data_IF_830013679415
#
_entry.id   IF_830013679415
#
_cell.length_a   1.000
_cell.length_b   1.000
_cell.length_c   1.000
_cell.angle_alpha   90.00
_cell.angle_beta   90.00
_cell.angle_gamma   90.00
#
_symmetry.space_group_name_H-M   'P 1'
#
loop_
_entity.id
_entity.type
_entity.pdbx_description
1 polymer ?
#
# COMPACT_ATOMS: atom_id res chain seq x y z
N UNK A 1 -14.90 -8.26 23.36
CA UNK A 1 -13.75 -7.94 24.15
C UNK A 1 -12.71 -7.86 23.92
N UNK A 2 -11.61 -7.07 24.17
CA UNK A 2 -10.07 -6.62 24.07
C UNK A 2 -9.41 -8.04 24.42
N UNK A 3 -8.80 -8.81 24.17
CA UNK A 3 -8.04 -10.03 24.89
C UNK A 3 -6.96 -9.38 25.85
N UNK A 4 -6.64 -10.11 26.74
CA UNK A 4 -5.81 -9.57 27.73
C UNK A 4 -4.39 -9.58 27.06
N UNK A 5 -4.09 -8.13 26.02
CA UNK A 5 -2.84 -7.45 26.20
C UNK A 5 -3.05 -5.99 26.88
N UNK A 6 -1.37 -6.02 27.11
CA UNK A 6 -1.21 -5.04 27.96
C UNK A 6 -1.19 -4.08 27.29
N UNK A 7 -2.51 -3.68 27.43
CA UNK A 7 -3.04 -2.07 26.78
C UNK A 7 -2.46 -0.43 28.39
N UNK A 8 -1.73 -0.10 28.27
CA UNK A 8 -1.25 0.76 28.83
C UNK A 8 -2.35 1.82 29.50
N UNK A 9 -2.79 2.31 30.50
CA UNK A 9 -3.86 3.00 30.97
C UNK A 9 -4.04 4.34 30.28
N UNK A 10 -2.66 4.81 30.07
CA UNK A 10 -3.03 5.94 29.14
C UNK A 10 -3.17 5.95 28.01
N UNK A 11 -3.14 4.76 27.06
CA UNK A 11 -4.04 4.17 25.95
C UNK A 11 -5.18 3.95 25.75
N UNK A 12 -5.86 3.06 26.91
CA UNK A 12 -7.55 3.19 27.62
C UNK A 12 -7.94 4.64 27.71
N UNK A 13 -7.21 5.16 28.27
CA UNK A 13 -8.13 6.82 29.14
C UNK A 13 -8.07 7.01 27.50
N UNK A 14 -7.08 7.12 26.35
CA UNK A 14 -7.03 8.14 25.03
C UNK A 14 -8.16 7.44 23.98
N UNK A 15 -9.07 6.36 24.45
CA UNK A 15 -9.74 5.58 23.29
C UNK A 15 -10.88 6.51 22.73
N UNK A 16 -11.64 7.40 23.44
CA UNK A 16 -12.38 7.87 22.95
C UNK A 16 -12.19 9.22 22.27
N UNK A 17 -10.76 9.69 22.60
CA UNK A 17 -10.48 10.54 21.82
C UNK A 17 -9.62 10.36 20.22
N UNK A 18 -9.18 9.06 20.56
CA UNK A 18 -8.73 8.01 19.16
C UNK A 18 -9.84 8.06 18.32
N UNK A 19 -10.81 7.36 19.21
CA UNK A 19 -12.63 7.12 17.99
C UNK A 19 -12.46 8.28 17.29
N UNK A 20 -12.81 9.16 18.43
CA UNK A 20 -12.95 10.83 17.39
C UNK A 20 -12.10 11.41 16.49
N UNK A 21 -10.61 11.17 16.50
CA UNK A 21 -9.55 11.62 15.47
C UNK A 21 -10.08 10.57 14.56
N UNK A 22 -10.27 9.08 14.37
CA UNK A 22 -10.53 8.43 13.31
C UNK A 22 -11.45 8.84 12.56
N UNK A 23 -12.90 8.72 13.30
CA UNK A 23 -14.19 9.39 12.82
C UNK A 23 -13.95 10.53 11.96
N UNK A 24 -13.79 11.61 12.33
CA UNK A 24 -13.15 12.85 11.90
C UNK A 24 -12.49 12.65 10.68
N UNK A 25 -11.09 12.08 10.71
CA UNK A 25 -10.62 11.63 9.32
C UNK A 25 -11.51 11.38 8.31
N UNK A 26 -12.55 10.08 8.73
CA UNK A 26 -13.20 9.57 8.09
C UNK A 26 -14.10 10.55 7.29
N UNK A 27 -14.69 11.19 8.09
CA UNK A 27 -16.16 12.28 7.59
C UNK A 27 -15.47 13.75 6.67
N UNK A 28 -14.09 13.89 6.61
CA UNK A 28 -13.44 14.57 5.87
C UNK A 28 -12.39 13.75 4.68
N UNK A 29 -12.74 12.55 3.79
CA UNK A 29 -11.68 12.31 3.85
C UNK A 29 -10.83 12.97 2.24
N UNK A 30 -9.35 13.15 1.85
CA UNK A 30 -8.99 14.01 0.89
C UNK A 30 -8.40 12.81 0.12
N UNK A 31 -7.44 13.02 -1.24
CA UNK A 31 -7.21 12.31 -1.92
C UNK A 31 -5.68 12.63 -2.23
N UNK A 32 -4.77 11.31 -2.65
CA UNK A 32 -3.45 11.62 -2.68
C UNK A 32 -2.96 12.82 -2.80
N UNK A 33 -1.90 13.65 -2.62
CA UNK A 33 -1.30 14.73 -2.62
C UNK A 33 -2.21 15.78 -2.25
N UNK A 34 -3.24 15.67 -1.92
CA UNK A 34 -4.44 16.83 -1.86
C UNK A 34 -4.75 16.71 0.05
N UNK A 35 -4.25 15.85 0.67
CA UNK A 35 -4.54 15.93 2.31
C UNK A 35 -4.13 16.79 3.28
N UNK A 36 -4.66 18.25 2.81
CA UNK A 36 -4.43 19.64 3.33
C UNK A 36 -4.69 20.03 4.33
N UNK A 37 -5.88 19.10 4.75
CA UNK A 37 -6.65 19.70 6.46
C UNK A 37 -6.22 18.04 7.20
N UNK A 38 -5.65 17.06 6.55
CA UNK A 38 -5.25 15.84 7.18
C UNK A 38 -3.80 16.05 7.25
N UNK A 39 -3.02 17.24 6.76
CA UNK A 39 -1.64 16.96 6.90
C UNK A 39 -1.86 18.28 8.22
N UNK A 40 -2.66 19.28 8.05
CA UNK A 40 -2.76 20.01 8.67
C UNK A 40 -2.98 19.62 10.39
N UNK A 41 -4.12 18.53 10.37
CA UNK A 41 -4.56 18.15 11.62
C UNK A 41 -3.52 17.89 12.14
N UNK A 42 -2.99 16.69 11.72
CA UNK A 42 -1.46 15.47 11.97
C UNK A 42 -0.81 16.59 12.50
N UNK A 43 -0.10 17.50 11.91
CA UNK A 43 1.35 18.17 12.11
C UNK A 43 0.53 19.30 13.64
N UNK A 44 -0.54 19.80 14.24
CA UNK A 44 -0.83 20.75 15.36
C UNK A 44 -0.83 19.50 16.24
N UNK A 45 -1.64 18.40 16.22
CA UNK A 45 -1.45 17.28 17.43
C UNK A 45 -0.13 16.83 17.84
N UNK A 46 1.05 16.84 16.59
CA UNK A 46 2.34 16.35 17.16
C UNK A 46 2.60 17.57 17.44
N UNK A 47 2.37 18.97 17.50
CA UNK A 47 3.61 20.12 18.21
C UNK A 47 2.80 19.98 19.36
N UNK A 48 1.14 20.21 19.49
CA UNK A 48 0.72 20.17 21.20
C UNK A 48 1.19 19.14 22.06
N UNK A 49 1.86 17.96 21.14
CA UNK A 49 2.77 16.78 21.93
C UNK A 49 3.89 16.83 22.08
N UNK A 50 4.71 18.24 21.65
CA UNK A 50 5.84 18.23 21.77
C UNK A 50 7.07 17.82 20.91
N UNK A 51 6.18 17.27 19.65
CA UNK A 51 7.46 16.83 18.93
C UNK A 51 7.55 18.12 17.94
N UNK A 52 9.22 17.70 17.02
CA UNK A 52 9.06 18.96 16.04
C UNK A 52 8.86 18.45 15.05
N UNK A 53 7.74 18.97 14.04
CA UNK A 53 7.18 18.80 12.99
C UNK A 53 8.37 19.25 11.79
N UNK A 54 8.35 18.74 10.63
CA UNK A 54 8.15 19.30 9.56
C UNK A 54 7.20 18.86 8.50
N UNK A 55 6.49 19.61 7.46
CA UNK A 55 5.24 19.98 7.00
C UNK A 55 5.90 19.46 5.29
N UNK A 56 4.75 19.04 4.26
CA UNK A 56 5.27 19.91 2.96
C UNK A 56 6.52 18.63 2.71
N UNK A 57 6.42 17.54 2.93
CA UNK A 57 7.27 16.14 2.39
C UNK A 57 6.35 15.83 1.18
N UNK A 58 6.67 15.40 -0.14
CA UNK A 58 5.55 14.63 -0.64
C UNK A 58 4.32 15.84 -1.04
N UNK A 59 5.05 17.02 -0.68
CA UNK A 59 3.27 18.28 -0.84
C UNK A 59 2.50 18.19 0.34
N UNK A 60 2.01 16.87 0.55
CA UNK A 60 0.97 16.70 2.12
C UNK A 60 1.57 16.13 3.42
N UNK A 61 2.69 15.84 3.16
CA UNK A 61 3.69 14.87 4.03
C UNK A 61 3.88 15.45 5.34
N UNK A 62 3.95 14.72 6.51
CA UNK A 62 4.04 15.32 8.11
C UNK A 62 5.25 14.49 8.72
N UNK A 63 6.52 14.64 9.07
CA UNK A 63 7.28 14.14 9.99
C UNK A 63 7.24 14.66 10.76
N UNK A 64 7.15 13.79 12.40
CA UNK A 64 6.95 14.37 13.55
C UNK A 64 8.15 13.64 14.61
N UNK A 65 9.43 14.60 14.66
CA UNK A 65 10.78 14.05 15.20
C UNK A 65 10.27 14.03 17.07
N UNK A 66 10.40 12.81 17.74
CA UNK A 66 10.93 13.10 19.06
C UNK A 66 12.38 12.10 19.04
N UNK A 67 12.95 13.19 20.36
CA UNK A 67 14.49 12.79 20.91
C UNK A 67 14.01 12.70 22.45
N UNK A 68 14.55 11.97 22.82
CA UNK A 68 14.96 11.47 24.49
C UNK A 68 16.27 11.05 24.61
N UNK A 69 17.12 11.03 26.17
CA UNK A 69 17.90 10.63 26.24
C UNK A 69 19.21 10.98 25.22
N UNK A 70 20.42 10.49 25.19
CA UNK A 70 21.92 10.28 24.61
C UNK A 70 22.06 9.48 23.61
N UNK A 71 21.20 8.69 23.48
CA UNK A 71 21.54 7.22 22.52
C UNK A 71 21.17 7.75 20.68
N UNK A 72 21.89 6.97 19.75
CA UNK A 72 22.33 7.52 18.59
C UNK A 72 21.23 6.70 17.83
N UNK A 73 20.90 6.10 18.07
CA UNK A 73 19.60 4.37 17.71
C UNK A 73 18.30 5.81 16.99
N UNK A 74 18.02 5.68 15.63
CA UNK A 74 16.60 6.14 15.26
C UNK A 74 16.42 5.18 14.61
N UNK A 75 14.50 5.11 14.61
CA UNK A 75 13.33 4.44 14.38
C UNK A 75 12.12 5.24 13.50
N UNK A 76 11.78 4.95 12.16
CA UNK A 76 10.75 5.35 11.68
C UNK A 76 9.42 4.53 11.70
N UNK A 77 8.16 5.36 11.82
CA UNK A 77 7.13 4.77 11.77
C UNK A 77 6.58 5.28 11.35
N UNK A 78 5.43 4.45 10.28
CA UNK A 78 5.03 4.82 9.05
C UNK A 78 3.08 4.64 8.83
N UNK A 79 2.57 5.90 8.82
CA UNK A 79 1.19 5.82 8.64
C UNK A 79 0.60 6.20 7.06
N UNK A 80 0.22 6.20 6.51
CA UNK A 80 -0.63 6.44 5.23
C UNK A 80 -1.87 7.42 5.57
N UNK A 81 -2.23 8.49 4.85
CA UNK A 81 -2.80 9.53 5.07
C UNK A 81 -3.94 9.13 4.07
N UNK A 82 -3.85 9.20 2.93
CA UNK A 82 -4.61 9.55 1.66
C UNK A 82 -6.28 8.41 1.91
N UNK A 83 -6.99 9.04 1.28
CA UNK A 83 -8.66 8.32 0.77
C UNK A 83 -8.43 7.87 -0.26
N UNK A 84 -9.55 7.10 -1.26
CA UNK A 84 -9.98 6.75 -2.16
C UNK A 84 -10.89 7.14 -2.89
N UNK A 85 -11.49 7.32 -3.99
CA UNK A 85 -12.66 8.23 -5.13
C UNK A 85 -13.45 6.86 -5.09
N UNK A 86 -14.03 6.67 -4.13
CA UNK A 86 -15.18 5.85 -3.62
C UNK A 86 -16.38 6.28 -3.31
N UNK A 87 -17.55 6.32 -3.81
CA UNK A 87 -18.51 6.37 -3.37
C UNK A 87 -19.02 5.90 -1.86
N UNK A 88 -18.79 6.06 -0.55
CA UNK A 88 -19.85 5.40 0.15
C UNK A 88 -21.10 5.37 0.59
N UNK A 89 -20.94 3.85 0.79
CA UNK A 89 -22.53 3.13 1.30
C UNK A 89 -22.32 2.36 2.57
N UNK A 90 -21.84 3.23 3.66
CA UNK A 90 -21.68 2.25 5.02
C UNK A 90 -22.78 2.93 5.74
N UNK A 91 -23.18 4.42 5.50
CA UNK A 91 -25.01 4.55 6.68
C UNK A 91 -24.27 4.55 7.78
N UNK A 92 -23.40 4.84 8.58
CA UNK A 92 -22.52 5.30 9.43
C UNK A 92 -23.07 6.86 10.27
N UNK A 93 -23.22 7.47 11.19
CA UNK A 93 -23.32 8.68 11.55
C UNK A 93 -22.43 9.38 11.20
N UNK A 94 -21.08 9.11 11.06
CA UNK A 94 -19.69 9.70 10.81
C UNK A 94 -19.10 9.69 9.11
N UNK A 95 -20.23 9.16 8.86
CA UNK A 95 -19.62 8.72 7.05
C UNK A 95 -18.93 9.98 6.33
N UNK A 96 -18.56 9.70 5.39
CA UNK A 96 -18.19 10.83 4.63
C UNK A 96 -18.90 12.06 4.27
N UNK A 97 -18.05 13.19 4.46
CA UNK A 97 -18.83 14.10 3.58
C UNK A 97 -18.60 15.27 2.43
N UNK A 98 -17.73 14.26 1.85
CA UNK A 98 -17.46 14.68 0.56
C UNK A 98 -17.91 13.28 -0.51
N UNK A 99 -18.66 13.88 -1.17
CA UNK A 99 -19.27 13.00 -2.21
C UNK A 99 -17.95 11.90 -2.90
N UNK A 100 -18.13 10.96 -3.38
CA UNK A 100 -17.35 10.72 -3.91
C UNK A 100 -16.03 10.21 -3.73
N UNK A 101 -15.95 10.32 -2.33
CA UNK A 101 -14.71 10.22 -1.64
C UNK A 101 -14.86 8.93 -0.37
N UNK A 102 -13.93 8.43 0.32
CA UNK A 102 -14.26 7.66 1.43
C UNK A 102 -13.07 7.01 1.86
N UNK A 103 -12.58 6.87 3.28
CA UNK A 103 -11.13 5.88 3.30
C UNK A 103 -11.69 4.90 3.53
N UNK A 104 -11.28 4.00 2.31
CA UNK A 104 -12.14 2.60 2.20
C UNK A 104 -10.72 1.39 2.35
N UNK A 105 -9.56 1.83 2.98
CA UNK A 105 -8.36 1.19 3.29
C UNK A 105 -8.00 1.57 5.00
N UNK A 106 -8.63 2.10 5.30
CA UNK A 106 -8.64 2.36 6.67
C UNK A 106 -6.88 3.13 7.14
N UNK A 107 -6.94 4.11 6.28
CA UNK A 107 -5.91 4.97 6.70
C UNK A 107 -6.25 5.69 7.52
N UNK A 108 -7.17 6.52 7.79
CA UNK A 108 -8.22 6.98 8.71
C UNK A 108 -7.39 6.67 10.12
N UNK A 109 -7.96 5.21 10.45
CA UNK A 109 -7.36 4.53 11.37
C UNK A 109 -6.33 4.22 11.73
N UNK A 110 -4.84 4.32 10.36
CA UNK A 110 -3.61 4.28 10.61
C UNK A 110 -3.12 5.33 10.98
N UNK A 111 -3.76 6.62 10.97
CA UNK A 111 -3.36 7.51 11.27
C UNK A 111 -3.58 8.31 12.43
N UNK A 112 -4.64 7.66 13.23
CA UNK A 112 -5.16 7.60 14.59
C UNK A 112 -4.13 6.34 15.13
N UNK A 113 -3.89 5.48 15.27
CA UNK A 113 -2.97 4.74 15.60
C UNK A 113 -1.70 4.92 15.86
N UNK A 114 -1.20 5.43 14.83
CA UNK A 114 0.16 6.32 14.95
C UNK A 114 0.04 7.70 15.73
N UNK A 115 -1.64 8.74 15.90
CA UNK A 115 -1.06 9.61 16.86
C UNK A 115 -1.58 9.28 18.33
N UNK A 116 -1.86 8.56 18.36
CA UNK A 116 -2.00 7.55 19.65
C UNK A 116 -0.75 7.17 20.39
N UNK A 117 0.44 6.87 19.23
CA UNK A 117 1.52 6.04 20.08
C UNK A 117 2.12 7.38 19.83
N UNK A 118 2.09 8.26 19.16
CA UNK A 118 2.61 9.72 19.81
C UNK A 118 2.44 10.11 20.95
N UNK A 119 1.24 10.46 21.24
CA UNK A 119 0.92 10.95 22.79
C UNK A 119 1.24 9.92 24.20
N UNK A 120 1.71 8.47 23.70
CA UNK A 120 1.87 7.03 24.59
C UNK A 120 3.43 7.59 24.68
N UNK A 121 3.81 8.22 23.67
CA UNK A 121 6.19 7.73 23.62
C UNK A 121 6.04 9.54 24.29
N UNK A 122 5.51 10.71 24.25
CA UNK A 122 5.53 11.83 24.48
C UNK A 122 5.43 11.84 25.77
N UNK A 123 4.62 11.26 26.57
CA UNK A 123 4.04 11.27 27.73
C UNK A 123 4.99 10.10 28.49
N UNK A 124 5.19 8.91 28.39
CA UNK A 124 6.01 7.89 28.62
C UNK A 124 7.96 7.99 28.80
N UNK A 125 8.29 8.84 28.06
CA UNK A 125 9.52 8.64 27.15
C UNK A 125 10.31 7.59 27.96
N UNK A 126 9.88 6.60 27.60
CA UNK A 126 11.00 5.18 28.14
C UNK A 126 11.60 4.74 26.48
N UNK A 127 12.33 5.61 26.39
CA UNK A 127 13.04 5.14 25.06
C UNK A 127 14.83 5.93 25.51
N UNK A 128 15.45 5.63 24.67
CA UNK A 128 17.12 6.47 24.74
C UNK A 128 17.43 6.35 22.98
N UNK A 129 17.03 7.83 22.19
CA UNK A 129 17.33 7.63 21.25
C UNK A 129 16.76 8.83 20.08
N UNK A 130 16.05 8.41 19.06
CA UNK A 130 15.46 9.09 18.05
C UNK A 130 14.18 8.75 17.73
N UNK A 131 12.74 9.13 17.38
CA UNK A 131 11.66 8.49 16.72
C UNK A 131 11.03 9.48 15.52
N UNK A 132 11.07 8.60 14.58
CA UNK A 132 10.47 10.00 13.46
C UNK A 132 9.18 8.97 13.18
N UNK A 133 8.13 9.61 13.38
CA UNK A 133 6.53 9.61 13.27
C UNK A 133 6.44 9.73 11.57
N UNK A 134 6.12 9.14 10.39
CA UNK A 134 6.03 9.39 9.35
C UNK A 134 4.65 9.55 8.92
N UNK A 135 3.88 10.53 8.33
CA UNK A 135 2.65 10.27 7.72
C UNK A 135 2.62 10.34 6.54
N UNK A 136 2.43 9.55 5.71
CA UNK A 136 2.88 9.67 4.21
C UNK A 136 1.61 9.99 3.77
N UNK A 137 1.62 10.90 2.57
CA UNK A 137 0.52 10.94 1.68
C UNK A 137 0.48 9.84 0.27
N UNK A 138 -0.50 10.06 -0.18
CA UNK A 138 -0.58 9.61 -1.56
C UNK A 138 -0.11 7.89 -1.83
N UNK A 139 -0.74 6.88 -1.00
CA UNK A 139 -0.55 5.80 -1.01
C UNK A 139 -1.01 4.88 -2.27
N UNK A 140 -1.94 5.59 -2.11
CA UNK A 140 -2.73 4.64 -3.38
C UNK A 140 -3.30 5.30 -4.57
N UNK A 141 -2.38 6.18 -5.33
CA UNK A 141 -2.33 6.59 -6.79
C UNK A 141 -0.97 7.35 -7.01
N UNK A 142 -0.07 7.51 -5.79
CA UNK A 142 0.91 8.54 -6.46
C UNK A 142 2.23 8.20 -6.14
N UNK A 143 2.28 7.26 -5.45
CA UNK A 143 3.73 6.96 -4.74
C UNK A 143 3.78 7.86 -3.80
N UNK A 144 3.15 8.24 -2.66
CA UNK A 144 3.73 8.97 -1.87
C UNK A 144 4.87 9.12 -1.16
N UNK A 145 5.24 7.66 -0.68
CA UNK A 145 7.06 6.96 -0.12
C UNK A 145 7.69 7.57 -0.98
N UNK A 146 7.73 7.04 -2.44
CA UNK A 146 8.59 7.34 -3.50
C UNK A 146 8.96 8.82 -3.52
N UNK A 147 8.27 9.37 -3.82
CA UNK A 147 8.34 11.35 -3.53
C UNK A 147 9.12 11.45 -1.93
N UNK A 148 8.22 11.36 -0.88
CA UNK A 148 9.22 11.35 -0.09
C UNK A 148 10.58 10.88 0.43
N UNK A 149 10.96 9.65 -0.30
CA UNK A 149 12.42 9.41 -0.61
C UNK A 149 13.04 10.15 -1.35
N UNK A 150 12.92 10.63 -2.62
CA UNK A 150 13.45 11.47 -3.90
C UNK A 150 13.50 12.88 -3.15
N UNK A 151 12.48 13.04 -2.46
CA UNK A 151 12.78 14.45 -1.82
C UNK A 151 13.93 14.48 -0.30
N UNK A 152 14.56 13.39 -0.13
CA UNK A 152 15.54 13.42 1.30
C UNK A 152 15.09 12.81 2.44
N UNK A 153 14.15 12.39 2.40
CA UNK A 153 13.23 11.72 3.56
C UNK A 153 14.63 11.34 4.76
N UNK A 154 15.23 10.30 4.56
CA UNK A 154 16.33 9.89 4.88
C UNK A 154 17.22 10.50 5.66
N UNK A 155 17.68 12.07 4.18
CA UNK A 155 18.85 12.28 4.96
C UNK A 155 18.52 13.46 6.17
N UNK A 156 17.12 14.25 5.88
CA UNK A 156 16.56 14.83 6.81
C UNK A 156 15.91 14.13 8.10
N UNK A 157 15.75 13.19 7.95
CA UNK A 157 15.18 12.01 9.31
C UNK A 157 16.28 10.90 8.90
N UNK A 158 17.34 10.48 9.80
CA UNK A 158 18.15 9.09 8.99
C UNK A 158 17.17 8.46 10.28
N UNK A 159 16.95 7.05 10.20
CA UNK A 159 16.09 5.74 10.44
C UNK A 159 17.11 4.57 10.52
N UNK A 160 17.47 4.11 11.48
CA UNK A 160 18.02 2.94 11.82
C UNK A 160 17.25 1.50 10.99
N UNK A 161 15.87 2.01 11.28
CA UNK A 161 14.93 1.39 10.65
C UNK A 161 13.75 1.65 10.04
N UNK A 162 12.79 0.94 9.64
CA UNK A 162 11.42 1.71 9.27
C UNK A 162 10.43 0.33 9.48
N UNK A 163 9.50 1.45 10.03
CA UNK A 163 8.34 -0.48 10.16
C UNK A 163 7.08 0.83 9.81
N UNK A 164 6.13 0.11 9.19
CA UNK A 164 4.65 0.39 8.51
C UNK A 164 3.88 -1.31 9.10
N UNK A 165 2.31 -0.67 9.67
CA UNK A 165 1.66 -1.70 9.56
C UNK A 165 0.07 -1.20 8.59
N UNK A 166 -0.57 -2.39 8.06
CA UNK A 166 -1.73 -1.95 7.15
C UNK A 166 -2.89 -3.16 8.62
N UNK A 167 -4.06 -2.98 8.37
CA UNK A 167 -5.12 -3.50 9.00
C UNK A 167 -5.89 -4.34 7.93
N UNK A 168 -6.06 -5.78 8.40
CA UNK A 168 -6.64 -6.83 7.52
C UNK A 168 -7.98 -7.31 7.59
N UNK A 169 -9.04 -7.03 7.00
CA UNK A 169 -10.30 -7.27 7.39
C UNK A 169 -10.12 -9.26 7.20
N UNK A 170 -9.45 -9.52 6.44
CA UNK A 170 -9.89 -11.07 6.50
C UNK A 170 -8.50 -11.57 7.49
N UNK A 171 -8.26 -11.32 7.52
CA UNK A 171 -6.94 -11.74 9.10
C UNK A 171 -8.45 -11.74 10.95
N UNK A 172 -8.03 -12.68 11.71
CA UNK A 172 -8.80 -12.48 12.62
C UNK A 172 -8.24 -11.61 13.89
N UNK A 173 -9.42 -10.88 14.46
CA UNK A 173 -8.96 -9.51 14.99
C UNK A 173 -8.15 -9.63 16.12
N UNK A 174 -6.61 -8.71 16.34
CA UNK A 174 -5.53 -8.44 17.05
C UNK A 174 -4.62 -9.59 16.54
N UNK A 175 -4.77 -10.44 15.47
CA UNK A 175 -3.68 -11.03 15.03
C UNK A 175 -2.46 -10.22 14.07
N UNK A 176 -1.56 -10.38 14.35
CA UNK A 176 -0.56 -9.83 13.84
C UNK A 176 0.31 -10.70 12.53
N UNK A 177 0.14 -10.75 11.31
CA UNK A 177 0.54 -11.54 10.48
C UNK A 177 2.45 -10.53 9.94
N UNK A 178 2.72 -11.35 9.50
CA UNK A 178 4.32 -11.25 8.90
C UNK A 178 4.74 -11.91 8.11
N UNK A 179 5.70 -11.29 7.54
CA UNK A 179 6.73 -12.66 6.60
C UNK A 179 7.78 -12.30 6.23
N UNK A 180 8.96 -12.46 6.35
CA UNK A 180 10.05 -12.36 5.77
C UNK A 180 10.28 -12.57 4.16
N UNK A 181 11.08 -10.92 3.88
CA UNK A 181 11.32 -11.31 2.33
C UNK A 181 9.77 -10.66 2.01
N UNK A 182 9.37 -10.51 0.43
CA UNK A 182 8.47 -10.63 -0.53
C UNK A 182 7.34 -10.66 0.49
N UNK A 183 6.58 -9.55 1.10
CA UNK A 183 5.36 -9.49 1.54
C UNK A 183 3.75 -9.16 0.73
N UNK A 184 4.05 -7.76 -0.11
CA UNK A 184 3.08 -7.67 -1.49
C UNK A 184 3.76 -7.54 -2.43
N UNK A 185 3.15 -7.48 -3.93
CA UNK A 185 3.70 -7.41 -4.97
C UNK A 185 4.10 -6.52 -5.99
N UNK A 186 5.17 -6.52 -6.72
CA UNK A 186 5.28 -5.15 -7.67
C UNK A 186 4.03 -5.32 -8.49
N UNK A 187 3.10 -4.11 -9.15
CA UNK A 187 2.61 -3.52 -9.98
C UNK A 187 2.90 -3.22 -11.05
N UNK A 188 2.81 -3.16 -12.39
CA UNK A 188 3.25 -2.64 -13.06
C UNK A 188 1.78 -2.79 -14.42
N UNK A 189 1.96 -1.68 -15.13
CA UNK A 189 0.90 -1.33 -16.19
C UNK A 189 1.50 -1.62 -17.71
N UNK A 190 0.84 -2.53 -18.83
CA UNK A 190 1.68 -2.45 -20.10
C UNK A 190 -0.02 -1.79 -20.43
N UNK A 191 0.13 -0.84 -21.71
CA UNK A 191 -0.61 -0.36 -23.07
C UNK A 191 0.09 -0.81 -24.25
N UNK A 192 -0.52 -1.85 -24.80
CA UNK A 192 -0.37 -2.17 -25.95
C UNK A 192 -1.42 -1.97 -27.04
N UNK A 193 -0.91 -1.27 -28.47
CA UNK A 193 -2.05 -0.53 -29.13
C UNK A 193 -0.93 -1.31 -30.77
N UNK A 194 -1.93 -2.20 -31.24
CA UNK A 194 -1.72 -2.60 -32.52
C UNK A 194 -2.14 -1.71 -33.61
N UNK A 195 -1.48 -1.58 -34.50
CA UNK A 195 -1.59 -0.64 -35.68
C UNK A 195 -2.17 -1.48 -36.74
N UNK A 196 -3.47 -1.30 -37.43
CA UNK A 196 -3.90 -2.02 -38.64
C UNK A 196 -3.85 -1.33 -39.53
N UNK A 197 -4.97 -1.44 -40.48
CA UNK A 197 -5.10 -0.92 -41.75
C UNK A 197 -7.04 -1.03 -41.61
N UNK A 198 -7.59 -0.29 -41.55
CA UNK A 198 -8.99 0.18 -41.60
C UNK A 198 -9.78 -0.21 -42.82
N UNK A 199 -11.11 -0.44 -42.69
CA UNK A 199 -11.77 -0.79 -44.31
C UNK A 199 -13.26 -1.51 -44.15
N UNK A 200 -13.66 -1.95 -44.87
CA UNK A 200 -14.97 -2.24 -45.29
C UNK A 200 -15.00 -3.48 -44.69
N UNK A 201 -15.76 -4.19 -43.82
CA UNK A 201 -16.18 -5.27 -42.95
C UNK A 201 -16.07 -6.08 -43.94
N UNK A 202 -16.58 -6.02 -45.35
CA UNK A 202 -17.19 -7.30 -45.90
C UNK A 202 -16.07 -7.16 -47.36
N UNK A 203 -15.23 -6.55 -47.24
CA UNK A 203 -13.56 -6.64 -47.86
C UNK A 203 -12.37 -6.73 -46.88
N UNK A 204 -12.38 -7.94 -45.77
CA UNK A 204 -11.55 -8.22 -45.34
C UNK A 204 -9.83 -8.06 -46.03
N UNK A 205 -9.52 -8.99 -47.32
CA UNK A 205 -8.96 -9.03 -48.18
C UNK A 205 -8.08 -7.34 -48.23
N UNK A 206 -8.42 -6.80 -48.65
CA UNK A 206 -7.82 -4.78 -48.03
C UNK A 206 -7.55 -4.07 -47.02
N UNK A 207 -7.75 -5.17 -45.84
CA UNK A 207 -7.51 -4.77 -45.04
C UNK A 207 -6.26 -5.08 -44.12
N UNK A 208 -5.90 -4.72 -42.98
CA UNK A 208 -4.91 -5.17 -41.60
C UNK A 208 -6.21 -5.60 -40.43
N UNK A 209 -6.55 -6.63 -39.63
CA UNK A 209 -8.00 -6.54 -38.82
C UNK A 209 -6.75 -6.84 -37.86
N UNK A 210 -6.54 -5.04 -36.98
CA UNK A 210 -6.38 -5.52 -35.19
C UNK A 210 -7.16 -5.67 -33.99
N UNK A 211 -8.07 -6.01 -34.83
CA UNK A 211 -9.09 -7.13 -33.72
C UNK A 211 -8.58 -8.78 -33.69
N UNK A 212 -8.21 -9.08 -34.83
CA UNK A 212 -8.00 -10.41 -34.95
C UNK A 212 -6.15 -10.71 -34.30
N UNK A 213 -6.20 -9.78 -34.65
CA UNK A 213 -4.47 -9.56 -34.24
C UNK A 213 -4.37 -9.29 -32.97
N UNK A 214 -4.96 -8.38 -32.15
CA UNK A 214 -5.06 -8.12 -30.84
C UNK A 214 -5.69 -9.36 -29.93
N UNK A 215 -6.73 -10.00 -30.53
CA UNK A 215 -7.07 -11.60 -29.90
C UNK A 215 -5.90 -12.80 -29.86
N UNK A 216 -5.25 -12.43 -31.30
CA UNK A 216 -4.21 -13.76 -30.96
C UNK A 216 -2.82 -12.96 -30.08
N UNK A 217 -2.60 -11.96 -29.97
CA UNK A 217 -1.94 -11.20 -28.62
C UNK A 217 -2.21 -11.78 -27.14
N UNK A 218 -4.00 -11.02 -27.39
CA UNK A 218 -3.89 -11.77 -25.96
C UNK A 218 -3.81 -12.86 -25.08
N UNK A 219 -4.36 -14.16 -26.27
CA UNK A 219 -3.89 -15.45 -25.74
C UNK A 219 -2.52 -16.05 -25.83
N UNK A 220 -1.53 -15.24 -26.54
CA UNK A 220 -0.05 -15.10 -26.83
C UNK A 220 0.28 -14.96 -25.00
N UNK A 221 -0.25 -13.99 -24.70
CA UNK A 221 0.51 -13.42 -23.23
C UNK A 221 0.11 -14.46 -22.55
N UNK A 222 -0.77 -15.31 -22.58
CA UNK A 222 -0.77 -16.18 -21.67
C UNK A 222 -0.12 -17.17 -21.28
N UNK A 223 0.61 -17.47 -22.27
CA UNK A 223 1.95 -18.50 -22.49
C UNK A 223 2.87 -17.88 -21.24
N UNK A 224 3.23 -16.56 -21.27
CA UNK A 224 4.35 -16.25 -20.34
C UNK A 224 4.09 -16.97 -18.92
N UNK A 225 3.24 -16.67 -18.17
CA UNK A 225 3.63 -17.21 -16.66
C UNK A 225 3.06 -18.87 -17.29
N UNK A 226 2.14 -19.23 -17.80
CA UNK A 226 2.48 -20.85 -18.12
C UNK A 226 3.50 -21.72 -18.99
N UNK A 227 4.75 -20.84 -19.22
CA UNK A 227 5.11 -21.07 -19.80
C UNK A 227 6.71 -20.73 -20.06
N UNK A 228 6.63 -19.96 -19.04
CA UNK A 228 8.27 -19.19 -19.10
C UNK A 228 8.57 -18.40 -17.53
N UNK A 229 7.59 -18.52 -17.05
CA UNK A 229 8.09 -18.55 -15.20
C UNK A 229 8.24 -19.71 -14.74
N UNK A 230 9.59 -19.66 -13.80
CA UNK A 230 9.37 -20.58 -13.11
C UNK A 230 7.70 -20.87 -11.73
N UNK A 231 7.71 -22.20 -11.82
CA UNK A 231 6.27 -22.33 -10.92
C UNK A 231 6.40 -22.40 -10.01
N UNK A 232 7.21 -22.00 -9.50
CA UNK A 232 7.64 -21.16 -7.63
C UNK A 232 7.59 -19.91 -7.53
N UNK A 233 7.93 -19.13 -9.00
CA UNK A 233 7.81 -17.76 -8.94
C UNK A 233 6.54 -17.51 -8.97
N UNK A 234 5.88 -16.57 -7.96
CA UNK A 234 4.33 -16.39 -8.05
C UNK A 234 4.29 -15.00 -9.15
N UNK A 235 3.17 -15.14 -10.25
CA UNK A 235 3.32 -13.98 -11.07
C UNK A 235 2.01 -14.03 -11.75
N UNK A 236 1.60 -13.02 -12.52
CA UNK A 236 0.26 -12.53 -12.40
C UNK A 236 0.47 -11.82 -14.02
N UNK A 237 -0.41 -11.92 -14.98
CA UNK A 237 -0.41 -11.15 -16.34
C UNK A 237 -1.99 -11.29 -16.53
N UNK A 238 -2.39 -10.44 -16.50
CA UNK A 238 -4.06 -9.93 -17.03
C UNK A 238 -4.11 -9.04 -17.85
N UNK A 239 -4.64 -9.10 -18.50
CA UNK A 239 -6.06 -8.71 -19.88
C UNK A 239 -6.85 -8.12 -19.37
N UNK A 240 -6.81 -6.91 -18.66
CA UNK A 240 -7.96 -6.37 -17.93
C UNK A 240 -8.74 -5.51 -18.98
N UNK A 241 -8.39 -5.17 -19.85
CA UNK A 241 -9.24 -4.05 -20.98
C UNK A 241 -8.53 -4.76 -22.56
N UNK A 242 -9.48 -4.71 -23.72
CA UNK A 242 -9.05 -4.68 -24.54
C UNK A 242 -10.57 -3.96 -25.58
N UNK A 243 -10.05 -2.59 -25.53
CA UNK A 243 -11.15 -2.01 -26.96
C UNK A 243 -10.74 -1.96 -28.57
N UNK A 244 -11.65 -1.92 -29.39
CA UNK A 244 -11.39 -1.94 -30.89
C UNK A 244 -12.88 -1.97 -31.33
N UNK A 245 -12.66 -1.10 -32.84
CA UNK A 245 -13.74 -1.30 -33.27
C UNK A 245 -15.16 -0.28 -32.85
N UNK A 246 -16.15 -0.15 -33.98
CA UNK A 246 -17.53 0.60 -32.93
C UNK A 246 -18.63 -0.12 -34.06
N UNK A 247 -18.81 -0.76 -34.94
CA UNK A 247 -20.12 -1.34 -35.82
C UNK A 247 -19.16 -2.46 -36.55
N UNK A 248 -20.09 -3.37 -36.70
CA UNK A 248 -20.13 -4.75 -37.31
C UNK A 248 -19.55 -5.04 -38.64
N UNK A 249 -19.52 -3.60 -39.51
CA UNK A 249 -19.41 -3.76 -41.09
C UNK A 249 -18.03 -2.52 -41.18
N UNK A 250 -17.44 -2.18 -39.82
CA UNK A 250 -16.25 -1.61 -39.71
C UNK A 250 -15.15 -2.38 -39.25
N UNK A 251 -14.16 -2.53 -40.39
CA UNK A 251 -12.74 -3.07 -39.31
C UNK A 251 -11.82 -1.64 -39.26
N UNK A 252 -11.10 -1.66 -37.73
CA UNK A 252 -10.84 -0.57 -37.25
C UNK A 252 -9.47 0.03 -37.49
N UNK A 253 -8.59 1.00 -36.92
CA UNK A 253 -7.82 1.45 -37.65
C UNK A 253 -6.47 0.49 -36.32
N UNK A 254 -6.99 0.68 -35.42
CA UNK A 254 -6.13 -0.18 -34.38
C UNK A 254 -7.02 -0.48 -33.15
N UNK A 255 -6.71 -1.56 -32.23
CA UNK A 255 -7.11 -2.10 -31.33
C UNK A 255 -5.85 -1.30 -30.04
N UNK A 256 -6.30 -1.52 -28.80
CA UNK A 256 -5.95 -1.25 -27.62
C UNK A 256 -6.05 -1.91 -26.44
N UNK A 257 -4.99 -3.03 -25.96
CA UNK A 257 -5.18 -3.94 -25.10
C UNK A 257 -4.41 -3.30 -23.61
N UNK A 258 -4.98 -3.56 -22.54
CA UNK A 258 -4.11 -3.23 -21.27
C UNK A 258 -4.25 -4.25 -20.18
N UNK A 259 -2.87 -4.10 -19.86
CA UNK A 259 -2.57 -5.19 -18.91
C UNK A 259 -2.20 -5.40 -17.40
N UNK A 260 -2.39 -5.88 -16.74
CA UNK A 260 -1.95 -5.66 -15.54
C UNK A 260 -0.99 -6.58 -14.86
N UNK A 261 0.25 -6.09 -14.49
CA UNK A 261 1.27 -7.21 -13.68
C UNK A 261 1.45 -7.64 -12.86
N UNK A 262 1.43 -8.43 -12.18
CA UNK A 262 1.93 -8.33 -10.38
C UNK A 262 3.48 -9.54 -10.15
N UNK A 263 4.51 -9.20 -9.50
CA UNK A 263 5.54 -10.29 -9.48
C UNK A 263 6.12 -9.76 -7.97
N UNK A 264 6.68 -10.72 -7.65
CA UNK A 264 7.50 -10.63 -6.51
C UNK A 264 9.22 -10.32 -6.26
N UNK A 265 9.58 -11.16 -7.72
CA UNK A 265 11.25 -10.88 -7.64
C UNK A 265 11.22 -10.03 -8.67
N UNK A 266 12.39 -9.33 -9.01
CA UNK A 266 12.79 -8.45 -9.92
C UNK A 266 13.30 -9.04 -10.94
N UNK A 267 14.35 -10.10 -10.72
CA UNK A 267 14.51 -10.84 -12.57
C UNK A 267 13.25 -10.96 -13.12
N UNK A 268 12.29 -11.94 -12.61
CA UNK A 268 11.03 -12.28 -12.96
C UNK A 268 9.98 -10.61 -13.57
N UNK A 269 9.90 -9.38 -13.13
CA UNK A 269 9.63 -8.41 -13.61
C UNK A 269 10.19 -8.35 -14.83
N UNK A 270 11.44 -8.29 -14.86
CA UNK A 270 12.15 -7.81 -15.95
C UNK A 270 11.92 -8.89 -17.08
N UNK A 271 11.72 -10.62 -16.68
CA UNK A 271 11.53 -11.15 -17.69
C UNK A 271 10.12 -10.58 -17.83
N UNK A 272 9.09 -10.30 -17.59
CA UNK A 272 7.94 -10.40 -17.88
C UNK A 272 7.60 -8.77 -18.86
N UNK A 273 7.90 -8.25 -18.18
CA UNK A 273 8.48 -6.82 -18.89
C UNK A 273 8.70 -7.73 -20.78
N UNK A 274 9.72 -7.99 -20.58
CA UNK A 274 10.76 -8.53 -22.00
C UNK A 274 9.86 -9.26 -22.49
N UNK A 275 9.09 -9.88 -21.82
CA UNK A 275 7.91 -11.01 -22.69
C UNK A 275 7.03 -10.48 -23.50
N UNK A 276 6.47 -9.85 -22.55
CA UNK A 276 5.24 -8.79 -23.20
C UNK A 276 5.62 -8.31 -24.31
N UNK A 277 6.58 -7.58 -24.30
CA UNK A 277 7.35 -6.20 -25.61
C UNK A 277 7.37 -7.49 -26.64
N UNK A 278 7.97 -8.43 -26.17
CA UNK A 278 8.83 -9.40 -27.46
C UNK A 278 7.10 -9.76 -28.22
N UNK A 279 6.14 -10.72 -27.15
CA UNK A 279 4.81 -11.21 -27.96
C UNK A 279 4.52 -10.77 -28.65
N UNK A 280 4.12 -8.73 -28.21
CA UNK A 280 3.04 -8.08 -28.63
C UNK A 280 3.60 -7.62 -29.71
N UNK A 281 5.35 -7.07 -30.09
CA UNK A 281 5.49 -7.33 -31.38
C UNK A 281 5.58 -8.48 -32.99
N UNK A 282 5.95 -9.51 -31.97
CA UNK A 282 5.93 -10.75 -32.92
C UNK A 282 5.14 -11.08 -33.77
N UNK A 283 3.88 -11.26 -32.55
CA UNK A 283 2.57 -11.10 -33.14
C UNK A 283 1.93 -10.34 -33.90
N UNK A 284 1.63 -9.01 -33.78
CA UNK A 284 1.45 -7.93 -34.81
C UNK A 284 2.49 -8.10 -36.20
N UNK A 285 3.45 -8.49 -36.37
CA UNK A 285 4.74 -8.53 -37.06
C UNK A 285 3.79 -9.99 -38.50
N UNK A 286 3.28 -11.03 -37.54
CA UNK A 286 2.84 -12.29 -38.24
C UNK A 286 1.76 -12.06 -38.72
N UNK A 287 0.66 -10.98 -38.54
CA UNK A 287 -0.57 -10.73 -39.02
C UNK A 287 -0.17 -9.39 -39.89
N UNK A 288 0.91 -9.34 -40.33
CA UNK A 288 1.82 -7.93 -41.50
C UNK A 288 1.22 -6.42 -40.71
N UNK A 289 1.54 -6.64 -39.41
CA UNK A 289 1.09 -5.04 -38.45
C UNK A 289 2.61 -5.11 -37.66
N UNK A 290 2.02 -3.97 -36.87
CA UNK A 290 2.96 -3.41 -35.82
C UNK A 290 2.08 -3.38 -34.51
N UNK A 291 2.88 -3.95 -33.35
CA UNK A 291 2.74 -3.30 -32.25
C UNK A 291 3.30 -2.23 -31.87
N UNK A 292 2.71 -1.48 -30.86
CA UNK A 292 3.61 -0.42 -29.53
C UNK A 292 3.27 -0.82 -28.14
N UNK A 293 4.24 -0.94 -27.46
CA UNK A 293 4.24 -1.28 -26.11
C UNK A 293 4.48 -0.12 -25.06
N UNK A 294 3.47 0.52 -24.56
CA UNK A 294 3.98 1.60 -23.09
C UNK A 294 3.74 0.84 -22.04
N UNK A 295 4.95 0.79 -21.58
CA UNK A 295 4.90 -0.24 -20.15
C UNK A 295 5.47 0.60 -18.86
N UNK A 296 4.62 0.78 -17.96
CA UNK A 296 4.87 1.28 -16.84
C UNK A 296 4.71 0.57 -15.83
N UNK A 297 6.33 0.86 -15.20
CA UNK A 297 6.58 0.13 -13.50
C UNK A 297 5.94 1.30 -12.63
N UNK A 298 4.96 0.88 -11.64
CA UNK A 298 4.19 1.29 -10.60
C UNK A 298 5.28 1.04 -9.89
N UNK A 299 4.51 0.68 -8.58
CA UNK A 299 5.01 0.08 -7.05
C UNK A 299 6.07 -0.99 -7.12
N UNK A 300 6.86 -0.91 -6.49
CA UNK A 300 8.47 -2.56 -6.90
C UNK A 300 7.28 -2.82 -5.32
N UNK A 301 7.87 -4.53 -5.70
CA UNK A 301 7.93 -5.46 -4.37
C UNK A 301 7.95 -5.10 -2.67
N UNK A 302 7.26 -5.15 -1.80
CA UNK A 302 7.06 -4.95 -0.91
C UNK A 302 8.09 -5.75 0.23
N UNK A 303 9.60 -6.30 0.14
CA UNK A 303 10.03 -6.78 0.82
C UNK A 303 10.69 -6.63 2.41
N UNK A 304 10.34 -7.40 2.91
CA UNK A 304 10.75 -7.15 4.45
C UNK A 304 12.28 -7.83 4.76
N UNK A 305 12.94 -6.67 5.39
CA UNK A 305 14.32 -7.29 6.28
C UNK A 305 13.90 -8.66 6.90
N UNK A 306 15.06 -9.50 7.37
CA UNK A 306 15.00 -10.45 7.84
C UNK A 306 15.02 -10.25 9.11
N UNK A 307 15.95 -9.08 9.60
CA UNK A 307 16.31 -8.85 11.24
C UNK A 307 15.14 -8.21 11.71
N UNK A 308 14.67 -7.22 10.94
CA UNK A 308 13.59 -6.09 11.15
C UNK A 308 12.32 -7.15 11.25
N UNK A 309 12.47 -7.86 10.82
CA UNK A 309 10.85 -8.79 10.79
C UNK A 309 11.00 -10.08 12.08
N UNK A 310 12.53 -10.51 11.95
CA UNK A 310 12.34 -10.98 13.46
C UNK A 310 12.51 -10.45 14.75
N UNK A 311 12.84 -8.83 14.66
CA UNK A 311 12.76 -8.03 15.99
C UNK A 311 11.31 -7.96 16.42
N UNK A 312 10.80 -7.57 14.92
CA UNK A 312 8.76 -7.04 15.38
C UNK A 312 7.94 -8.42 15.59
N UNK A 313 8.59 -9.69 15.35
CA UNK A 313 7.70 -10.82 15.43
C UNK A 313 7.98 -11.08 17.14
N UNK A 314 9.10 -10.68 17.49
CA UNK A 314 9.47 -10.94 18.86
C UNK A 314 9.07 -9.98 20.06
N UNK A 315 8.68 -8.70 19.22
CA UNK A 315 7.88 -7.53 19.83
C UNK A 315 6.15 -7.96 20.02
N UNK A 316 5.55 -8.15 18.77
CA UNK A 316 4.51 -8.83 18.60
C UNK A 316 4.09 -10.38 19.41
N UNK A 317 5.43 -10.98 19.89
CA UNK A 317 5.10 -12.17 20.63
C UNK A 317 4.94 -11.82 22.40
N UNK A 318 6.05 -10.71 22.40
CA UNK A 318 6.01 -10.31 24.04
C UNK A 318 4.73 -9.07 24.03
N UNK A 319 3.84 -8.58 23.60
CA UNK A 319 3.01 -7.61 23.10
C UNK A 319 1.68 -8.49 23.10
N UNK A 320 1.18 -9.42 22.65
CA UNK A 320 0.18 -10.16 22.16
C UNK A 320 -0.27 -11.68 22.62
N UNK A 321 0.94 -12.08 22.84
CA UNK A 321 1.21 -13.84 22.58
C UNK A 321 1.94 -14.39 21.48
N UNK A 322 1.94 -15.46 21.46
CA UNK A 322 2.33 -16.57 20.36
C UNK A 322 1.42 -16.82 19.25
N UNK A 323 0.27 -17.22 20.18
CA UNK A 323 -0.96 -17.39 19.64
C UNK A 323 -1.41 -16.14 18.84
N UNK A 324 -1.19 -15.38 18.58
CA UNK A 324 -1.62 -14.11 18.22
C UNK A 324 -0.56 -13.63 16.56
N UNK A 325 0.75 -14.06 16.65
CA UNK A 325 1.50 -14.11 15.76
C UNK A 325 1.74 -14.95 14.75
N UNK A 326 1.26 -14.62 13.50
CA UNK A 326 1.67 -16.36 12.55
C UNK A 326 2.89 -15.49 11.36
N UNK A 327 3.04 -16.51 10.87
CA UNK A 327 3.68 -16.06 9.85
C UNK A 327 2.82 -16.46 7.93
N UNK A 328 2.94 -15.70 7.08
CA UNK A 328 2.14 -15.56 6.03
C UNK A 328 2.64 -17.06 5.53
N UNK A 329 1.84 -17.09 5.13
CA UNK A 329 2.51 -18.80 4.52
C UNK A 329 2.95 -18.56 2.66
N UNK A 330 1.81 -16.78 2.12
CA UNK A 330 1.79 -16.60 1.16
C UNK A 330 2.25 -15.50 0.94
N UNK A 331 2.52 -14.24 0.22
CA UNK A 331 2.19 -12.77 0.13
C UNK A 331 0.90 -12.46 -0.32
N UNK A 332 0.83 -11.14 -0.29
CA UNK A 332 -0.61 -10.63 -0.68
C UNK A 332 -0.28 -10.26 -2.23
N UNK A 333 -1.05 -9.98 -3.29
CA UNK A 333 -0.87 -9.61 -4.95
C UNK A 333 -1.30 -8.36 -4.76
N UNK A 334 -1.72 -7.90 -3.83
CA UNK A 334 -1.52 -5.98 -3.53
C UNK A 334 -0.43 -5.79 -3.38
N UNK A 335 -0.49 -4.18 -3.55
CA UNK A 335 1.20 -3.96 -3.74
C UNK A 335 0.63 -2.14 -2.53
N UNK A 336 2.02 -2.25 -2.09
CA UNK A 336 2.36 -1.30 -1.23
C UNK A 336 3.44 -0.28 -1.35
N UNK A 337 3.12 0.93 -1.74
CA UNK A 337 5.07 2.21 -1.58
C UNK A 337 5.79 2.07 -1.05
N UNK A 338 5.56 1.57 0.22
CA UNK A 338 6.55 1.65 1.38
C UNK A 338 7.49 0.87 0.77
N UNK A 339 7.44 0.00 -0.09
CA UNK A 339 8.11 -0.56 -0.48
C UNK A 339 9.52 -0.03 -1.25
N UNK A 340 9.36 1.30 -1.17
CA UNK A 340 10.61 2.35 -1.40
C UNK A 340 11.30 2.75 -0.47
N UNK A 341 10.29 3.13 0.72
CA UNK A 341 11.18 3.35 1.89
C UNK A 341 12.17 2.16 2.35
N UNK A 342 11.33 1.00 2.38
CA UNK A 342 12.58 -0.46 2.61
C UNK A 342 13.83 -0.76 1.53
N UNK A 343 13.31 -0.10 0.21
CA UNK A 343 14.84 -0.13 -0.63
C UNK A 343 15.82 0.72 0.24
N UNK A 344 15.53 2.12 0.86
CA UNK A 344 16.74 2.69 1.40
C UNK A 344 17.01 2.27 3.01
N UNK A 345 15.94 1.21 3.50
CA UNK A 345 16.33 1.27 5.07
C UNK A 345 15.63 0.02 5.51
N UNK A 346 16.54 -0.89 6.73
CA UNK A 346 16.25 -1.76 6.82
C UNK A 346 14.75 -1.76 7.10
N UNK A 347 13.70 -2.51 7.64
CA UNK A 347 12.86 -2.25 8.24
C UNK A 347 11.92 -3.93 7.86
N UNK A 348 10.06 -3.27 8.31
CA UNK A 348 9.38 -4.53 8.04
C UNK A 348 7.96 -3.87 8.01
N UNK A 349 7.24 -4.25 7.09
CA UNK A 349 5.77 -4.26 7.31
C UNK A 349 5.29 -5.43 7.42
N UNK A 350 3.39 -4.67 8.08
CA UNK A 350 2.76 -6.38 8.54
C UNK A 350 1.14 -5.93 8.71
N UNK A 351 0.83 -7.11 9.08
CA UNK A 351 -0.64 -6.81 9.03
C UNK A 351 -1.08 -6.83 10.08
N UNK A 352 -1.84 -6.19 10.62
CA UNK A 352 -2.74 -6.25 12.07
C UNK A 352 -4.74 -6.30 11.46
N UNK A 353 -5.12 -7.84 11.99
CA UNK A 353 -6.14 -8.43 11.93
C UNK A 353 -7.29 -7.83 12.26
N UNK A 354 -7.97 -7.33 11.15
CA UNK A 354 -9.63 -6.80 12.04
C UNK A 354 -10.76 -7.78 12.32
N UNK A 355 -10.63 -8.75 11.49
CA UNK A 355 -11.84 -9.37 11.41
C UNK A 355 -12.31 -10.05 12.58
N UNK A 356 -13.77 -9.81 13.06
CA UNK A 356 -14.64 -9.84 14.33
C UNK A 356 -15.40 -10.66 13.95
N UNK A 357 -16.49 -11.13 12.89
CA UNK A 357 -17.30 -11.86 12.63
C UNK A 357 -17.64 -12.28 11.16
N UNK A 358 -16.60 -12.03 10.55
CA UNK A 358 -16.67 -12.45 9.31
C UNK A 358 -17.58 -12.10 8.31
N UNK A 359 -18.49 -11.31 8.70
CA UNK A 359 -18.87 -10.40 7.24
C UNK A 359 -18.63 -8.74 7.17
N UNK A 360 -17.41 -8.68 7.22
CA UNK A 360 -16.65 -7.50 7.18
C UNK A 360 -16.69 -7.53 5.79
N UNK A 361 -16.72 -5.99 5.17
CA UNK A 361 -16.55 -5.53 3.85
C UNK A 361 -14.78 -5.47 3.16
N UNK A 362 -14.56 -6.05 2.54
CA UNK A 362 -12.68 -6.10 1.94
C UNK A 362 -12.36 -4.63 1.65
N UNK A 363 -11.34 -4.18 2.02
CA UNK A 363 -10.68 -3.18 1.74
C UNK A 363 -11.18 -2.73 0.36
N UNK A 364 -11.15 -1.49 -0.41
CA UNK A 364 -11.91 -0.61 -1.34
C UNK A 364 -13.10 -1.06 -1.21
N UNK A 365 -14.08 -1.98 -0.84
CA UNK A 365 -15.82 -1.62 -0.71
C UNK A 365 -16.12 -0.83 -0.25
N UNK A 366 -17.40 0.07 -1.31
CA UNK A 366 -17.95 1.06 -0.38
C UNK A 366 -18.49 0.64 0.83
N UNK A 367 -18.29 0.21 1.31
CA UNK A 367 -19.33 -0.28 2.57
C UNK A 367 -18.52 -0.80 3.72
N UNK A 368 -17.22 -0.51 3.26
CA UNK A 368 -15.87 -0.71 4.29
C UNK A 368 -15.83 0.02 5.65
N UNK A 369 -15.73 -0.10 6.77
CA UNK A 369 -15.67 0.68 7.90
C UNK A 369 -14.63 -0.16 8.79
N UNK A 370 -13.90 0.99 9.12
CA UNK A 370 -12.58 0.55 10.07
C UNK A 370 -13.19 0.08 11.16
N UNK A 371 -12.33 -0.57 11.73
CA UNK A 371 -13.09 -1.52 13.29
C UNK A 371 -12.57 -0.58 14.24
N UNK A 372 -13.07 0.40 15.20
CA UNK A 372 -12.83 1.40 16.25
C UNK A 372 -11.27 0.55 17.50
N UNK A 373 -12.41 -0.93 17.57
CA UNK A 373 -11.61 -1.75 18.39
C UNK A 373 -10.06 -1.79 18.42
N UNK A 374 -9.36 -1.61 17.03
CA UNK A 374 -8.27 -2.17 16.92
C UNK A 374 -7.30 -0.67 17.01
N UNK A 375 -7.82 0.39 17.27
CA UNK A 375 -7.07 1.77 17.20
C UNK A 375 -5.93 1.46 18.64
N UNK A 376 -6.45 0.97 20.09
CA UNK A 376 -5.85 0.95 20.72
C UNK A 376 -4.56 -0.11 20.93
N UNK A 377 -4.79 -1.17 20.48
CA UNK A 377 -3.91 -2.26 19.65
C UNK A 377 -2.93 -1.42 19.21
N UNK A 378 -3.43 -1.25 18.10
CA UNK A 378 -1.83 -0.43 17.24
C UNK A 378 -1.35 0.57 18.08
N UNK A 379 -2.05 1.77 18.27
CA UNK A 379 -1.54 2.68 19.16
C UNK A 379 -0.01 1.92 20.31
N UNK A 380 -0.81 1.21 21.32
CA UNK A 380 0.17 0.41 22.02
C UNK A 380 1.26 -0.28 21.15
N UNK A 381 0.64 -1.13 20.28
CA UNK A 381 1.95 -1.75 19.96
C UNK A 381 2.99 -0.92 19.01
N UNK A 382 2.80 -0.11 18.88
CA UNK A 382 3.87 1.39 18.06
C UNK A 382 4.21 1.86 18.97
N UNK A 383 3.59 1.91 20.63
CA UNK A 383 4.41 2.86 21.36
C UNK A 383 5.84 1.44 22.27
N UNK A 384 5.28 0.32 22.15
CA UNK A 384 6.15 -1.05 22.51
C UNK A 384 7.21 -1.67 21.77
N UNK A 385 7.04 -1.09 20.41
CA UNK A 385 7.68 -1.11 19.37
C UNK A 385 9.36 -0.62 19.65
N UNK A 386 8.89 0.93 19.69
CA UNK A 386 9.46 1.91 19.13
C UNK A 386 10.50 1.84 20.84
N UNK A 387 9.81 1.81 22.14
CA UNK A 387 10.87 1.46 22.99
C UNK A 387 11.54 0.43 23.15
N UNK A 388 11.11 -0.54 22.70
CA UNK A 388 11.43 -1.85 22.57
C UNK A 388 12.83 -1.76 21.89
N UNK A 389 12.74 -1.03 20.66
CA UNK A 389 13.82 -0.74 19.29
C UNK A 389 15.31 0.29 19.92
N UNK A 390 14.88 0.96 20.80
CA UNK A 390 15.73 2.22 21.57
C UNK A 390 15.34 2.25 23.16
N UNK A 391 15.71 0.77 23.26
CA UNK A 391 16.13 0.19 24.65
C UNK A 391 16.88 0.97 25.33
N UNK A 392 17.13 1.74 26.75
CA UNK A 392 18.05 2.12 27.50
C UNK A 392 19.08 0.80 27.60
N UNK A 393 20.46 0.94 26.97
CA UNK A 393 21.68 -0.38 27.04
C UNK A 393 22.43 0.05 28.48
#
# INVERSE_FOLDING_TARGET
MVPDMKLSAAIDNAMPELVAIRRDLHAHPELGLEETRTSAFIARHLEELGYQVATGIAKTGVVGTLRNGTGSRSIGIRADIDALPIQEETGVAYASTKPGLVHACGHDGHTAMLLGAARALAERRNFDGTIHLIFQPAEENAGGAKIMVDEGLFDRFPCDAVFALHNEPNLPFGQFALREGPIMAAVDEARITVHGRGGHGAEPQATADPIVCGASIVMALQTIVARNIHPMDPSVVTVGAFHAGSASNIIPERAEIVVGIRSFDPAVRDELERRIRMIAEAQAASFGMRATVDYERSYDATINHKAETDFLREAAIRFAGADKVVDLARPFMGSEDFAYMLKERPGSYFFLGSRVTGEEKSLHHPGYDFNDDLLPIGAAFWTELAEAYLARR
#
